data_IF_512042267919
#
_entry.id   IF_512042267919
#
_cell.length_a   1.000
_cell.length_b   1.000
_cell.length_c   1.000
_cell.angle_alpha   90.00
_cell.angle_beta   90.00
_cell.angle_gamma   90.00
#
_symmetry.space_group_name_H-M   'P 1'
#
loop_
_entity.id
_entity.type
_entity.pdbx_description
1 polymer ?
#
# COMPACT_ATOMS: atom_id res chain seq x y z
N UNK A 1 122.77 33.23 -22.77
CA UNK A 1 121.48 33.68 -23.29
C UNK A 1 120.44 32.41 -23.00
N UNK A 2 120.69 30.84 -23.54
CA UNK A 2 119.70 29.93 -23.55
C UNK A 2 119.68 29.66 -21.92
N UNK A 3 120.36 29.93 -21.02
CA UNK A 3 119.85 29.87 -19.36
C UNK A 3 118.67 30.71 -19.03
N UNK A 4 118.82 31.41 -19.04
CA UNK A 4 118.18 33.04 -18.91
C UNK A 4 116.68 32.66 -19.59
N UNK A 5 116.51 32.15 -21.00
CA UNK A 5 115.41 32.40 -21.95
C UNK A 5 114.76 30.53 -20.84
N UNK A 6 115.54 29.59 -20.52
CA UNK A 6 114.87 28.77 -19.99
C UNK A 6 114.34 29.10 -18.39
N UNK A 7 114.74 30.02 -17.76
CA UNK A 7 114.29 29.83 -16.03
C UNK A 7 113.14 31.11 -16.76
N UNK A 8 113.08 31.72 -17.54
CA UNK A 8 111.70 32.64 -17.85
C UNK A 8 110.68 31.95 -18.41
N UNK A 9 111.21 31.10 -18.81
CA UNK A 9 110.13 30.16 -19.50
C UNK A 9 109.38 29.17 -18.41
N UNK A 10 109.95 28.65 -17.17
CA UNK A 10 109.88 28.08 -16.36
C UNK A 10 108.93 28.59 -15.82
N UNK A 11 109.86 30.32 -15.11
CA UNK A 11 108.71 30.60 -14.42
C UNK A 11 107.36 31.11 -14.73
N UNK A 12 107.18 31.54 -16.21
CA UNK A 12 105.58 31.80 -16.78
C UNK A 12 104.77 30.50 -17.02
N UNK A 13 105.17 28.84 -16.71
CA UNK A 13 104.54 28.41 -17.05
C UNK A 13 104.15 27.97 -15.83
N UNK A 14 105.13 27.98 -14.65
CA UNK A 14 104.58 27.63 -13.25
C UNK A 14 103.47 28.67 -12.50
N UNK A 15 103.90 30.14 -13.11
CA UNK A 15 102.75 31.23 -12.84
C UNK A 15 101.69 30.48 -13.52
N UNK A 16 101.65 30.27 -14.77
CA UNK A 16 100.47 29.87 -15.51
C UNK A 16 99.55 28.90 -15.29
N UNK A 17 100.25 28.06 -14.66
CA UNK A 17 99.95 26.69 -14.44
C UNK A 17 99.02 27.17 -12.92
N UNK A 18 99.98 27.70 -12.20
CA UNK A 18 99.34 27.64 -10.42
C UNK A 18 98.17 28.43 -10.62
N UNK A 19 98.42 29.71 -11.47
CA UNK A 19 97.11 30.86 -11.45
C UNK A 19 95.72 30.17 -11.97
N UNK A 20 96.19 29.51 -12.82
CA UNK A 20 95.10 28.47 -13.86
C UNK A 20 94.72 27.54 -12.69
N UNK A 21 95.22 26.55 -12.13
CA UNK A 21 94.75 25.66 -11.67
C UNK A 21 93.75 26.05 -9.90
N UNK A 22 94.81 27.17 -9.64
CA UNK A 22 94.30 27.85 -8.69
C UNK A 22 92.70 28.58 -8.75
N UNK A 23 92.63 29.25 -9.90
CA UNK A 23 91.33 29.61 -10.56
C UNK A 23 90.57 28.90 -10.30
N UNK A 24 90.76 27.98 -11.26
CA UNK A 24 89.86 26.53 -11.59
C UNK A 24 88.96 26.09 -10.61
N UNK A 25 89.92 25.68 -9.64
CA UNK A 25 89.35 25.10 -8.33
C UNK A 25 88.66 26.20 -7.57
N UNK A 26 88.86 27.15 -7.27
CA UNK A 26 87.86 27.89 -6.80
C UNK A 26 86.38 27.72 -7.18
N UNK A 27 87.05 28.51 -8.57
CA UNK A 27 85.33 28.79 -9.05
C UNK A 27 84.42 27.46 -9.20
N UNK A 28 85.64 26.41 -9.49
CA UNK A 28 84.54 25.30 -9.49
C UNK A 28 83.99 25.01 -7.97
N UNK A 29 84.56 25.01 -7.09
CA UNK A 29 84.33 24.71 -5.72
C UNK A 29 83.19 25.98 -5.14
N UNK A 30 83.40 26.95 -5.49
CA UNK A 30 82.44 28.28 -5.41
C UNK A 30 81.34 27.97 -5.85
N UNK A 31 81.44 27.50 -7.04
CA UNK A 31 80.09 27.87 -7.86
C UNK A 31 79.19 26.12 -8.01
N UNK A 32 80.21 25.08 -7.76
CA UNK A 32 79.33 24.17 -7.46
C UNK A 32 78.75 23.90 -5.95
N UNK A 33 79.52 24.29 -4.95
CA UNK A 33 78.56 24.72 -3.60
C UNK A 33 77.93 25.64 -3.50
N UNK A 34 77.50 26.60 -4.53
CA UNK A 34 76.52 27.64 -3.94
C UNK A 34 75.72 27.65 -5.45
N UNK A 35 75.86 27.38 -6.21
CA UNK A 35 74.23 26.81 -7.64
C UNK A 35 74.08 25.65 -6.67
N UNK A 36 74.92 24.22 -6.38
CA UNK A 36 74.21 23.54 -6.34
C UNK A 36 73.46 23.27 -4.89
N UNK A 37 73.94 23.89 -3.88
CA UNK A 37 73.01 23.92 -2.64
C UNK A 37 71.92 25.29 -2.80
N UNK A 38 72.10 26.38 -3.49
CA UNK A 38 71.00 27.28 -3.83
C UNK A 38 69.83 26.98 -4.55
N UNK A 39 69.97 26.01 -5.64
CA UNK A 39 69.48 25.39 -6.89
C UNK A 39 68.51 24.51 -6.42
N UNK A 40 69.34 23.60 -5.59
CA UNK A 40 69.12 22.05 -4.35
C UNK A 40 67.90 22.37 -3.96
N UNK A 41 68.34 23.53 -2.76
CA UNK A 41 67.40 23.75 -2.03
C UNK A 41 66.10 24.72 -1.97
N UNK A 42 66.29 25.54 -2.71
CA UNK A 42 65.67 26.42 -3.15
C UNK A 42 64.03 25.60 -4.13
N UNK A 43 65.16 25.27 -5.15
CA UNK A 43 63.74 24.51 -6.07
C UNK A 43 63.29 23.07 -5.60
N UNK A 44 64.01 22.12 -4.29
CA UNK A 44 63.26 21.46 -3.47
C UNK A 44 62.79 22.15 -3.06
N UNK A 45 62.40 23.20 -2.10
CA UNK A 45 61.75 23.45 -0.84
C UNK A 45 60.38 23.65 -1.70
N UNK A 46 60.53 24.77 -3.02
CA UNK A 46 59.45 24.97 -3.57
C UNK A 46 58.37 24.12 -4.68
N UNK A 47 59.23 23.30 -5.52
CA UNK A 47 58.52 21.93 -5.59
C UNK A 47 57.98 21.33 -4.52
N UNK A 48 58.34 20.59 -3.80
CA UNK A 48 57.82 20.01 -2.26
C UNK A 48 56.77 20.76 -1.30
N UNK A 49 57.24 22.02 -1.60
CA UNK A 49 55.89 23.06 -0.81
C UNK A 49 54.54 23.02 -1.65
N UNK A 50 54.94 23.32 -3.48
CA UNK A 50 53.64 23.16 -3.70
C UNK A 50 52.90 22.06 -4.19
N UNK A 51 53.54 20.77 -4.93
CA UNK A 51 53.15 19.95 -4.83
C UNK A 51 52.64 19.59 -4.16
N UNK A 52 53.13 19.23 -2.94
CA UNK A 52 52.69 18.56 -1.83
C UNK A 52 51.23 19.12 -1.13
N UNK A 53 51.23 20.64 -1.17
CA UNK A 53 50.39 21.82 -0.82
C UNK A 53 49.32 21.60 -1.74
N UNK A 54 49.08 21.35 -3.14
CA UNK A 54 48.56 21.33 -4.29
C UNK A 54 47.81 19.91 -4.31
N UNK A 55 48.51 18.74 -4.69
CA UNK A 55 48.35 17.11 -3.80
C UNK A 55 47.33 16.77 -2.83
N UNK A 56 47.68 17.70 -1.85
CA UNK A 56 46.72 17.26 -0.52
C UNK A 56 45.82 17.75 -0.54
N UNK A 57 45.63 19.24 -0.83
CA UNK A 57 44.31 19.94 -1.31
C UNK A 57 43.50 19.19 -2.01
N UNK A 58 43.50 18.80 -3.04
CA UNK A 58 43.25 18.55 -4.29
C UNK A 58 42.73 17.06 -3.81
N UNK A 59 42.83 16.37 -3.75
CA UNK A 59 43.13 14.78 -3.18
C UNK A 59 42.43 14.85 -1.89
N UNK A 60 42.71 15.44 -0.86
CA UNK A 60 41.62 15.69 0.08
C UNK A 60 40.26 16.71 -0.38
N UNK A 61 40.38 17.23 -1.25
CA UNK A 61 38.66 17.95 -1.80
C UNK A 61 38.29 17.17 -2.31
N UNK A 62 38.86 15.99 -3.50
CA UNK A 62 37.98 15.46 -4.52
C UNK A 62 37.59 14.36 -3.43
N UNK A 63 38.40 13.26 -2.74
CA UNK A 63 38.25 11.94 -2.01
C UNK A 63 37.12 12.42 -0.97
N UNK A 64 37.34 13.49 0.16
CA UNK A 64 35.79 14.08 0.96
C UNK A 64 34.97 14.46 0.22
N UNK A 65 34.99 14.94 -1.08
CA UNK A 65 33.73 15.62 -1.65
C UNK A 65 32.77 14.27 -1.60
N UNK A 66 33.71 13.62 -2.78
CA UNK A 66 32.78 12.35 -3.69
C UNK A 66 32.47 11.60 -2.25
N UNK A 67 33.36 10.92 -1.99
CA UNK A 67 33.10 9.71 -0.77
C UNK A 67 31.80 10.21 0.13
N UNK A 68 31.77 11.52 0.32
CA UNK A 68 31.35 11.85 1.52
C UNK A 68 29.42 12.41 0.77
N UNK A 69 29.51 12.46 -0.69
CA UNK A 69 28.24 13.27 -1.37
C UNK A 69 27.62 11.71 -1.47
N UNK A 70 28.41 10.37 -1.87
CA UNK A 70 28.01 8.94 -2.39
C UNK A 70 27.84 8.16 -1.32
N UNK A 71 28.10 8.17 -0.45
CA UNK A 71 28.13 7.44 0.92
C UNK A 71 26.96 8.06 1.49
N UNK A 72 26.51 9.51 2.15
CA UNK A 72 25.53 10.01 1.90
C UNK A 72 24.10 9.31 1.31
N UNK A 73 24.14 9.56 -0.20
CA UNK A 73 23.21 9.48 -1.11
C UNK A 73 23.01 8.46 -0.74
N UNK A 74 23.82 6.83 -0.89
CA UNK A 74 23.37 6.13 -0.92
C UNK A 74 22.88 5.33 0.13
N UNK A 75 23.10 5.76 1.29
CA UNK A 75 22.79 5.16 2.67
C UNK A 75 21.68 5.93 2.81
N UNK A 76 21.48 7.22 3.02
CA UNK A 76 20.09 7.94 2.34
C UNK A 76 19.02 7.18 1.95
N UNK A 77 18.90 6.58 0.80
CA UNK A 77 18.25 6.79 -0.26
C UNK A 77 18.16 5.15 -0.37
N UNK A 78 19.11 4.00 0.44
CA UNK A 78 18.82 2.71 1.19
C UNK A 78 17.97 2.72 1.87
N UNK A 79 18.76 3.25 3.16
CA UNK A 79 17.92 3.26 4.16
C UNK A 79 16.55 3.27 4.58
N UNK A 80 16.03 5.03 3.72
CA UNK A 80 15.34 5.68 3.58
C UNK A 80 14.30 4.49 3.10
N UNK A 81 14.46 3.94 2.13
CA UNK A 81 13.77 2.98 1.05
C UNK A 81 12.97 1.44 1.75
N UNK A 82 14.44 0.97 1.97
CA UNK A 82 14.19 -0.12 2.55
C UNK A 82 13.58 0.07 4.22
N UNK A 83 13.92 1.34 5.16
CA UNK A 83 12.93 1.16 6.38
C UNK A 83 11.21 1.80 5.99
N UNK A 84 11.41 2.42 4.95
CA UNK A 84 10.17 3.28 5.03
C UNK A 84 8.61 1.88 4.30
N UNK A 85 10.08 1.47 3.03
CA UNK A 85 9.17 0.45 2.69
C UNK A 85 8.86 -0.74 3.65
N UNK A 86 9.72 -1.43 4.61
CA UNK A 86 9.71 -2.58 5.11
C UNK A 86 8.28 -2.12 6.37
N UNK A 87 8.65 -0.75 6.79
CA UNK A 87 7.76 -0.09 8.05
C UNK A 87 6.70 -0.32 7.46
N UNK A 88 6.11 0.19 6.64
CA UNK A 88 5.14 0.31 5.84
C UNK A 88 4.13 -0.77 5.23
N UNK A 89 4.92 -1.44 4.36
CA UNK A 89 4.68 -2.67 4.42
C UNK A 89 4.12 -3.92 5.30
N UNK A 90 4.80 -4.05 6.57
CA UNK A 90 4.71 -4.56 7.33
C UNK A 90 3.50 -4.26 8.63
N UNK A 91 3.66 -2.51 9.14
CA UNK A 91 3.39 -2.32 9.87
C UNK A 91 1.35 -2.26 9.46
N UNK A 92 1.51 -1.72 8.12
CA UNK A 92 -0.07 -1.48 7.44
C UNK A 92 -0.46 -2.98 6.97
N UNK A 93 0.29 -3.73 6.63
CA UNK A 93 -0.36 -5.35 6.29
C UNK A 93 -0.56 -6.02 7.40
N UNK A 94 0.56 -5.73 8.80
CA UNK A 94 -0.18 -6.58 10.01
C UNK A 94 -0.89 -6.30 10.74
N UNK A 95 -1.34 -4.83 10.84
CA UNK A 95 -2.06 -3.73 11.46
C UNK A 95 -3.64 -4.02 10.64
N UNK A 96 -3.37 -3.81 9.35
CA UNK A 96 -4.57 -3.84 8.92
C UNK A 96 -5.58 -5.28 8.54
N UNK A 97 -4.38 -6.13 8.47
CA UNK A 97 -5.07 -7.69 8.19
C UNK A 97 -5.65 -8.24 9.63
N UNK A 98 -4.86 -8.08 10.68
CA UNK A 98 -5.28 -8.53 12.14
C UNK A 98 -6.13 -7.05 12.26
N UNK A 99 -6.12 -6.19 12.81
CA UNK A 99 -7.93 -5.50 12.95
C UNK A 99 -8.66 -5.63 11.93
N UNK A 100 -8.83 -5.47 10.84
CA UNK A 100 -10.04 -6.35 9.83
C UNK A 100 -9.81 -7.88 10.02
N UNK A 101 -9.79 -8.56 10.37
CA UNK A 101 -9.58 -9.88 10.64
C UNK A 101 -10.59 -10.30 12.42
N UNK A 102 -10.03 -9.28 13.08
CA UNK A 102 -10.47 -9.79 14.41
C UNK A 102 -11.87 -8.86 14.69
N UNK A 103 -11.98 -7.52 14.37
CA UNK A 103 -13.01 -6.80 14.11
C UNK A 103 -14.30 -7.47 13.19
N UNK A 104 -13.73 -8.20 12.11
CA UNK A 104 -14.81 -8.89 11.22
C UNK A 104 -15.12 -10.26 11.60
N UNK A 105 -14.08 -11.01 12.82
CA UNK A 105 -14.42 -12.09 13.06
C UNK A 105 -15.36 -11.83 14.50
N UNK A 106 -14.84 -11.18 15.51
CA UNK A 106 -15.41 -10.53 16.45
C UNK A 106 -17.33 -10.13 16.28
N UNK A 107 -17.55 -8.79 15.09
CA UNK A 107 -18.61 -8.47 14.96
C UNK A 107 -19.24 -9.53 14.24
N UNK A 108 -18.96 -10.15 13.16
CA UNK A 108 -20.04 -12.03 12.78
C UNK A 108 -19.70 -12.94 13.89
N UNK A 109 -19.06 -13.31 14.98
CA UNK A 109 -19.60 -14.13 15.54
C UNK A 109 -20.25 -13.68 17.06
N UNK A 110 -20.07 -12.59 17.48
CA UNK A 110 -21.15 -11.88 18.67
C UNK A 110 -22.72 -11.54 17.41
N UNK A 111 -22.38 -10.72 16.76
CA UNK A 111 -23.91 -9.81 15.78
C UNK A 111 -24.68 -10.90 15.77
N UNK A 112 -23.86 -12.29 14.69
CA UNK A 112 -24.91 -13.22 14.31
C UNK A 112 -25.15 -14.55 15.41
N UNK A 113 -24.33 -14.81 16.48
CA UNK A 113 -24.76 -15.27 17.39
C UNK A 113 -25.52 -15.18 18.33
N UNK A 114 -25.53 -13.78 18.85
CA UNK A 114 -26.40 -12.93 19.63
C UNK A 114 -27.93 -12.92 19.29
N UNK A 115 -28.16 -11.97 17.84
CA UNK A 115 -29.08 -12.03 17.31
C UNK A 115 -29.87 -13.21 16.65
N UNK A 116 -29.12 -13.84 16.16
CA UNK A 116 -29.60 -15.36 15.69
C UNK A 116 -30.06 -16.09 16.90
N UNK A 117 -29.61 -16.44 17.70
CA UNK A 117 -29.77 -16.99 19.00
C UNK A 117 -31.13 -16.32 19.66
N UNK A 118 -31.08 -14.81 20.33
CA UNK A 118 -32.24 -14.52 20.88
C UNK A 118 -33.22 -13.85 20.37
N UNK A 119 -33.13 -13.72 18.99
CA UNK A 119 -34.51 -12.99 18.34
C UNK A 119 -34.98 -14.77 17.89
N UNK A 120 -34.73 -15.73 17.73
CA UNK A 120 -34.89 -16.58 16.92
C UNK A 120 -35.52 -18.19 18.31
N UNK A 121 -34.49 -18.10 19.46
CA UNK A 121 -35.38 -18.34 20.75
C UNK A 121 -36.45 -17.66 21.04
N UNK A 122 -36.37 -16.54 21.37
CA UNK A 122 -37.42 -15.33 22.32
C UNK A 122 -39.03 -15.77 20.68
N UNK A 123 -38.51 -15.45 19.59
CA UNK A 123 -39.78 -15.76 18.61
C UNK A 123 -40.49 -17.27 18.80
N UNK A 124 -39.48 -17.96 19.08
CA UNK A 124 -39.76 -19.49 19.03
C UNK A 124 -40.47 -19.79 20.55
N UNK A 125 -40.30 -18.98 21.53
CA UNK A 125 -40.63 -19.47 22.64
C UNK A 125 -42.31 -18.33 22.77
N UNK A 126 -42.44 -17.17 22.28
CA UNK A 126 -43.82 -16.46 22.56
C UNK A 126 -44.61 -17.26 20.88
N UNK A 127 -44.22 -17.89 20.31
CA UNK A 127 -44.88 -18.63 18.99
C UNK A 127 -45.34 -19.77 19.66
N UNK A 128 -45.05 -20.29 20.39
CA UNK A 128 -45.09 -21.88 20.72
C UNK A 128 -46.28 -21.41 22.19
N UNK A 129 -46.11 -20.63 22.88
CA UNK A 129 -46.48 -20.45 24.11
C UNK A 129 -47.99 -19.71 23.63
N UNK A 130 -48.00 -19.50 22.50
CA UNK A 130 -49.21 -18.28 22.27
C UNK A 130 -50.27 -19.52 21.29
N UNK A 131 -49.92 -20.72 20.88
CA UNK A 131 -49.94 -21.47 19.90
C UNK A 131 -50.56 -22.46 21.35
N UNK A 132 -49.99 -22.69 22.06
CA UNK A 132 -50.38 -23.32 23.27
C UNK A 132 -51.29 -23.13 24.40
N UNK A 133 -51.17 -21.48 24.19
CA UNK A 133 -52.59 -20.79 24.91
C UNK A 133 -53.59 -20.86 24.41
N UNK A 134 -53.78 -20.76 22.90
CA UNK A 134 -54.97 -20.90 21.99
C UNK A 134 -55.58 -22.36 21.99
N UNK A 135 -55.02 -23.33 21.64
CA UNK A 135 -55.30 -24.11 21.32
C UNK A 135 -55.79 -24.86 22.61
N UNK A 136 -54.80 -24.76 23.80
CA UNK A 136 -55.82 -24.96 25.26
C UNK A 136 -57.13 -24.07 25.38
N UNK A 137 -57.43 -22.98 25.21
CA UNK A 137 -58.30 -22.46 25.29
C UNK A 137 -59.37 -22.80 24.23
N UNK A 138 -59.25 -23.25 23.32
CA UNK A 138 -60.36 -23.78 22.42
C UNK A 138 -60.28 -25.28 22.50
N UNK A 139 -59.53 -26.05 22.96
CA UNK A 139 -60.09 -27.48 23.53
C UNK A 139 -60.77 -27.30 24.86
N UNK A 140 -60.78 -26.76 26.21
CA UNK A 140 -61.53 -26.61 27.11
C UNK A 140 -63.02 -25.48 26.50
N UNK A 141 -63.30 -24.75 25.62
CA UNK A 141 -64.65 -24.26 24.88
C UNK A 141 -65.41 -25.31 23.98
N UNK A 142 -64.59 -25.89 23.52
CA UNK A 142 -64.94 -26.77 22.39
C UNK A 142 -65.69 -28.05 23.40
N UNK A 143 -65.00 -28.92 24.08
CA UNK A 143 -65.39 -29.71 25.38
C UNK A 143 -66.68 -29.24 25.92
N UNK A 144 -67.23 -27.60 26.44
CA UNK A 144 -67.93 -27.33 27.00
C UNK A 144 -69.32 -27.04 26.15
N UNK A 145 -69.38 -26.94 25.06
CA UNK A 145 -70.69 -26.57 24.53
C UNK A 145 -70.59 -27.43 23.20
N UNK A 146 -70.87 -28.19 22.86
CA UNK A 146 -71.06 -28.48 20.87
C UNK A 146 -71.59 -27.37 19.79
N UNK A 147 -72.71 -27.04 20.39
CA UNK A 147 -73.63 -25.99 19.28
C UNK A 147 -72.64 -24.62 18.76
N UNK A 148 -71.81 -24.77 19.76
CA UNK A 148 -71.05 -23.14 19.12
C UNK A 148 -70.06 -23.66 17.86
N UNK A 149 -69.77 -24.75 17.25
CA UNK A 149 -68.53 -25.11 16.58
C UNK A 149 -68.91 -24.12 15.16
N UNK A 150 -70.10 -23.77 14.67
CA UNK A 150 -69.98 -23.38 13.01
C UNK A 150 -69.73 -21.70 13.13
N UNK A 151 -69.83 -20.37 14.49
CA UNK A 151 -69.77 -19.80 14.81
C UNK A 151 -67.91 -19.31 15.32
N UNK A 152 -67.35 -19.95 15.84
CA UNK A 152 -66.19 -20.45 16.48
C UNK A 152 -64.96 -20.18 15.15
N UNK A 153 -65.24 -21.25 14.16
CA UNK A 153 -64.35 -21.34 13.22
C UNK A 153 -64.36 -20.07 12.24
N UNK A 154 -65.78 -19.16 12.04
CA UNK A 154 -65.95 -18.08 11.43
C UNK A 154 -65.02 -16.74 12.12
N UNK A 155 -64.86 -16.47 13.74
CA UNK A 155 -64.51 -15.78 14.24
C UNK A 155 -62.54 -16.28 14.29
N UNK A 156 -62.41 -17.04 14.29
CA UNK A 156 -60.86 -17.55 14.01
C UNK A 156 -59.98 -17.09 13.00
N UNK A 157 -60.79 -17.47 11.79
CA UNK A 157 -60.35 -16.58 10.49
C UNK A 157 -60.16 -15.00 10.62
N UNK A 158 -60.91 -13.97 11.05
CA UNK A 158 -61.01 -13.54 11.02
C UNK A 158 -59.65 -12.43 12.24
N UNK A 159 -59.25 -13.30 13.54
CA UNK A 159 -58.71 -13.26 14.65
C UNK A 159 -57.35 -13.65 14.27
N UNK A 160 -57.07 -14.23 13.65
CA UNK A 160 -56.06 -14.84 12.52
C UNK A 160 -55.28 -13.80 11.87
N UNK A 161 -55.91 -13.06 11.19
CA UNK A 161 -55.67 -12.15 10.40
C UNK A 161 -55.07 -10.46 10.90
N UNK A 162 -55.74 -10.60 12.55
CA UNK A 162 -55.67 -8.96 12.94
C UNK A 162 -54.07 -9.51 14.50
N UNK A 163 -53.57 -10.43 14.28
CA UNK A 163 -52.48 -10.75 15.82
C UNK A 163 -51.21 -10.94 14.47
N UNK A 164 -50.93 -11.06 12.89
CA UNK A 164 -49.97 -10.34 12.64
C UNK A 164 -49.62 -8.84 12.66
N UNK A 165 -48.81 -8.34 13.18
CA UNK A 165 -47.95 -7.16 13.06
C UNK A 165 -48.41 -6.42 10.80
N UNK A 166 -50.06 -6.20 10.67
CA UNK A 166 -50.20 -5.84 9.89
C UNK A 166 -49.45 -4.93 8.68
N UNK A 167 -48.23 -5.42 8.25
CA UNK A 167 -47.95 -4.59 7.29
C UNK A 167 -49.14 -5.04 5.45
N UNK A 168 -49.95 -4.04 5.79
CA UNK A 168 -51.26 -3.70 5.00
C UNK A 168 -50.77 -3.83 3.52
N UNK A 169 -49.88 -2.94 2.78
CA UNK A 169 -49.33 -2.72 1.87
C UNK A 169 -48.39 -3.92 1.38
N UNK A 170 -48.78 -4.71 0.19
CA UNK A 170 -48.10 -5.68 -0.52
C UNK A 170 -47.85 -5.35 -1.66
N UNK A 171 -46.35 -5.83 -2.22
CA UNK A 171 -46.02 -5.66 -3.28
C UNK A 171 -46.77 -6.90 -4.22
N UNK A 172 -47.53 -6.69 -5.32
CA UNK A 172 -48.05 -7.32 -6.39
C UNK A 172 -46.89 -7.65 -7.21
N UNK A 173 -45.78 -7.01 -7.52
CA UNK A 173 -44.83 -8.01 -8.44
C UNK A 173 -43.51 -8.78 -7.48
N UNK A 174 -43.56 -8.32 -6.02
CA UNK A 174 -42.33 -8.98 -5.70
C UNK A 174 -43.09 -9.57 -4.02
N UNK A 175 -44.21 -9.60 -3.55
CA UNK A 175 -44.35 -10.13 -2.38
C UNK A 175 -44.03 -9.58 -1.31
N UNK A 176 -43.35 -8.67 -1.32
CA UNK A 176 -42.79 -8.07 -0.07
C UNK A 176 -44.04 -7.03 0.53
N UNK A 177 -44.06 -6.51 1.92
CA UNK A 177 -45.27 -6.31 2.23
C UNK A 177 -44.41 -5.27 3.33
N UNK A 178 -44.79 -4.06 3.38
CA UNK A 178 -44.95 -2.47 3.78
C UNK A 178 -45.83 -2.47 5.34
N UNK A 179 -45.16 -1.58 5.77
CA UNK A 179 -45.58 -1.32 7.31
C UNK A 179 -46.76 0.23 6.99
N UNK A 180 -46.30 0.80 5.71
CA UNK A 180 -47.32 1.95 5.66
C UNK A 180 -47.30 1.98 3.81
N UNK A 181 -48.30 2.76 3.46
CA UNK A 181 -48.63 2.74 1.83
C UNK A 181 -47.40 3.67 1.65
N UNK A 182 -47.02 5.12 1.77
CA UNK A 182 -45.72 5.73 1.63
C UNK A 182 -44.71 4.82 1.15
N UNK A 183 -44.27 4.45 2.15
CA UNK A 183 -43.23 3.12 1.90
C UNK A 183 -43.43 1.81 0.84
N UNK A 184 -44.81 1.61 0.41
CA UNK A 184 -44.75 0.62 -0.82
C UNK A 184 -45.08 1.95 -1.88
N UNK A 185 -45.13 3.37 -2.21
CA UNK A 185 -45.19 3.66 -3.27
C UNK A 185 -43.48 4.18 -3.47
N UNK A 186 -43.22 4.49 -2.71
CA UNK A 186 -41.43 4.38 -2.57
C UNK A 186 -40.66 2.70 -3.42
N UNK A 187 -41.17 1.81 -2.84
CA UNK A 187 -41.15 0.58 -3.30
C UNK A 187 -41.10 0.24 -4.73
N UNK A 188 -42.69 0.77 -5.20
CA UNK A 188 -43.19 0.90 -6.63
C UNK A 188 -42.31 1.25 -7.08
N UNK A 189 -41.57 2.40 -7.34
CA UNK A 189 -40.87 3.43 -8.02
C UNK A 189 -39.31 2.05 -8.36
N UNK A 190 -38.92 1.52 -7.21
CA UNK A 190 -37.81 0.40 -7.64
C UNK A 190 -38.70 -0.94 -8.79
N UNK A 191 -39.54 -0.82 -9.08
CA UNK A 191 -40.38 -1.60 -10.10
C UNK A 191 -40.68 -0.55 -11.38
N UNK A 192 -41.08 -0.09 -11.37
CA UNK A 192 -41.18 1.24 -12.69
C UNK A 192 -39.79 1.27 -13.42
N UNK A 193 -38.56 1.76 -12.17
CA UNK A 193 -37.41 2.23 -12.89
C UNK A 193 -36.70 0.78 -13.31
N UNK A 194 -37.09 -0.41 -12.72
CA UNK A 194 -36.51 -1.49 -12.84
C UNK A 194 -37.35 -2.66 -14.00
N UNK A 195 -36.45 -2.26 -15.24
CA UNK A 195 -36.30 -2.90 -16.36
C UNK A 195 -36.86 -4.48 -16.30
N UNK A 196 -37.76 -4.89 -16.40
CA UNK A 196 -37.64 -6.89 -16.09
C UNK A 196 -36.92 -7.32 -17.14
N UNK A 197 -35.99 -8.49 -17.36
CA UNK A 197 -35.53 -9.15 -18.52
C UNK A 197 -36.35 -10.39 -18.19
N UNK A 198 -37.03 -10.38 -19.35
CA UNK A 198 -37.78 -11.95 -19.59
C UNK A 198 -36.74 -13.17 -20.16
N UNK A 199 -36.94 -14.09 -19.77
CA UNK A 199 -36.08 -15.00 -20.80
C UNK A 199 -36.77 -15.63 -21.79
N UNK A 200 -36.59 -15.51 -23.03
CA UNK A 200 -37.26 -15.97 -24.59
C UNK A 200 -37.72 -17.49 -24.12
N UNK A 201 -37.06 -18.80 -24.13
CA UNK A 201 -36.75 -20.18 -23.17
C UNK A 201 -37.81 -20.81 -22.72
N UNK A 202 -38.12 -20.15 -21.69
CA UNK A 202 -38.61 -20.83 -20.35
C UNK A 202 -39.90 -19.48 -19.51
N UNK A 203 -39.84 -17.81 -19.79
CA UNK A 203 -40.86 -17.31 -19.53
C UNK A 203 -40.36 -16.31 -18.43
N UNK A 204 -39.72 -17.38 -17.72
CA UNK A 204 -39.10 -16.62 -16.52
C UNK A 204 -38.30 -15.23 -16.47
N UNK A 205 -38.96 -14.35 -15.61
CA UNK A 205 -38.44 -12.96 -15.87
C UNK A 205 -37.50 -12.81 -14.38
N UNK A 206 -36.44 -11.78 -14.52
CA UNK A 206 -35.24 -11.29 -13.85
C UNK A 206 -35.08 -10.18 -13.85
N UNK A 207 -34.44 -9.48 -12.47
CA UNK A 207 -34.51 -8.06 -12.14
C UNK A 207 -33.10 -7.97 -12.36
N UNK A 208 -32.19 -8.05 -13.11
CA UNK A 208 -30.94 -7.56 -13.70
C UNK A 208 -30.51 -8.81 -15.05
N UNK A 209 -30.18 -8.18 -16.18
CA UNK A 209 -29.65 -8.48 -17.54
C UNK A 209 -28.30 -9.19 -16.94
N UNK A 210 -27.65 -9.32 -16.10
CA UNK A 210 -26.38 -10.58 -15.80
C UNK A 210 -27.25 -11.27 -15.12
N UNK A 211 -28.33 -11.82 -14.37
CA UNK A 211 -28.57 -12.69 -14.08
C UNK A 211 -29.45 -13.24 -15.07
N UNK A 212 -30.14 -12.53 -16.38
CA UNK A 212 -30.74 -13.80 -17.07
C UNK A 212 -29.82 -13.99 -18.07
N UNK A 213 -28.27 -13.01 -18.28
CA UNK A 213 -27.89 -14.29 -19.38
C UNK A 213 -27.12 -15.31 -18.49
N UNK A 214 -26.72 -15.59 -17.13
CA UNK A 214 -26.64 -16.55 -16.45
C UNK A 214 -27.32 -18.01 -16.75
N UNK A 215 -28.91 -17.28 -16.81
CA UNK A 215 -29.80 -18.31 -16.75
C UNK A 215 -29.59 -18.52 -18.56
N UNK A 216 -29.90 -18.01 -19.27
CA UNK A 216 -29.69 -18.48 -20.99
C UNK A 216 -28.27 -19.25 -21.07
N UNK A 217 -27.51 -19.21 -20.53
CA UNK A 217 -26.68 -20.30 -20.70
C UNK A 217 -27.02 -21.40 -20.37
N UNK A 218 -28.17 -21.69 -19.33
CA UNK A 218 -28.07 -23.06 -19.26
C UNK A 218 -29.50 -23.37 -20.42
N UNK A 219 -29.77 -22.97 -21.44
CA UNK A 219 -30.34 -23.08 -22.55
C UNK A 219 -29.47 -23.45 -23.96
N UNK A 220 -28.14 -23.65 -23.48
CA UNK A 220 -27.33 -23.47 -24.67
C UNK A 220 -27.27 -22.91 -26.07
N UNK A 221 -28.09 -21.74 -25.87
CA UNK A 221 -28.32 -21.04 -27.05
C UNK A 221 -27.78 -19.41 -26.83
N UNK A 222 -27.15 -19.12 -28.18
CA UNK A 222 -26.67 -17.28 -28.03
C UNK A 222 -27.69 -16.76 -28.29
N UNK A 223 -27.11 -15.04 -27.84
CA UNK A 223 -27.37 -13.72 -27.38
C UNK A 223 -28.59 -13.46 -28.20
N UNK A 224 -30.03 -13.58 -27.39
CA UNK A 224 -30.83 -12.97 -28.03
C UNK A 224 -32.13 -12.22 -27.01
N UNK A 225 -32.07 -11.05 -26.87
CA UNK A 225 -32.43 -9.80 -25.64
C UNK A 225 -34.43 -9.52 -26.55
N UNK A 226 -35.30 -10.03 -25.92
CA UNK A 226 -36.48 -9.17 -26.32
C UNK A 226 -36.83 -8.64 -24.96
N UNK A 227 -36.09 -7.23 -24.58
CA UNK A 227 -36.69 -6.45 -23.73
C UNK A 227 -38.50 -6.61 -24.04
N UNK A 228 -39.58 -7.04 -22.89
CA UNK A 228 -41.00 -6.72 -23.02
C UNK A 228 -41.16 -5.75 -22.18
N UNK A 229 -42.08 -4.44 -22.78
CA UNK A 229 -42.09 -3.80 -22.41
C UNK A 229 -43.84 -4.10 -21.98
N UNK A 230 -43.85 -4.00 -20.79
CA UNK A 230 -45.70 -4.10 -20.07
C UNK A 230 -45.60 -2.94 -19.18
#
# INVERSE_FOLDING_TARGET
MRRFANIRANIHANIHANISANISANIRANIHANIHANIHANISANIRANIRANIRANIRANIRANIRANIRANIRANIRANISANIRANIHANIRANIRANIRANIRANIHANIHANISANIRANIRANIHAVLQFEFQTVLKSPALVFDASRRFFIRFSDSSNLKRHGCAHCGKRFAQSGSLKVHMTVHTDCKQFRCAYCGKTFISGSHLWRHVTVHGGEKRFTPTFQ
#
